data_IF_417511426588
#
_entry.id   IF_417511426588
#
_cell.length_a   1.000
_cell.length_b   1.000
_cell.length_c   1.000
_cell.angle_alpha   90.00
_cell.angle_beta   90.00
_cell.angle_gamma   90.00
#
_symmetry.space_group_name_H-M   'P 1'
#
loop_
_entity.id
_entity.type
_entity.pdbx_description
1 polymer ?
#
# COMPACT_ATOMS: atom_id res chain seq x y z
N UNK A 1 6.43 -18.65 15.65
CA UNK A 1 4.83 -17.93 15.79
C UNK A 1 4.30 -17.92 14.72
N UNK A 2 2.55 -17.84 14.76
CA UNK A 2 2.05 -17.22 13.39
C UNK A 2 1.80 -15.94 13.70
N UNK A 3 1.58 -15.79 12.27
CA UNK A 3 1.40 -13.88 12.23
C UNK A 3 0.43 -13.35 13.09
N UNK A 4 -1.35 -14.02 13.33
CA UNK A 4 -2.02 -13.76 14.27
C UNK A 4 -1.44 -13.38 15.65
N UNK A 5 -0.97 -14.63 15.95
CA UNK A 5 -0.40 -15.01 17.71
C UNK A 5 0.44 -13.83 17.71
N UNK A 6 1.40 -13.60 16.91
CA UNK A 6 2.22 -12.15 17.30
C UNK A 6 1.44 -11.05 17.06
N UNK A 7 0.19 -11.32 16.72
CA UNK A 7 -0.57 -9.80 16.69
C UNK A 7 -1.06 -10.03 18.49
N UNK A 8 -1.95 -10.88 18.42
CA UNK A 8 -2.60 -11.36 19.90
C UNK A 8 -1.32 -10.50 20.93
N UNK A 9 -0.03 -11.09 20.93
CA UNK A 9 1.05 -11.20 22.14
C UNK A 9 1.47 -9.74 22.39
N UNK A 10 1.31 -8.63 20.93
CA UNK A 10 1.49 -7.25 21.10
C UNK A 10 0.14 -6.94 22.02
N UNK A 11 -0.60 -6.93 21.43
CA UNK A 11 -1.97 -6.27 21.84
C UNK A 11 -2.08 -6.65 23.81
N UNK A 12 -1.91 -7.63 24.14
CA UNK A 12 -1.76 -8.56 25.40
C UNK A 12 -0.86 -7.23 25.99
N UNK A 13 0.46 -7.38 25.63
CA UNK A 13 1.21 -6.36 26.15
C UNK A 13 0.87 -4.54 26.18
N UNK A 14 0.65 -4.38 25.25
CA UNK A 14 -0.05 -3.18 25.16
C UNK A 14 -1.13 -2.71 26.12
N UNK A 15 -2.28 -3.95 26.30
CA UNK A 15 -3.34 -3.53 27.45
C UNK A 15 -2.53 -3.90 29.08
N UNK A 16 -1.73 -4.21 29.03
CA UNK A 16 -0.56 -4.58 30.49
C UNK A 16 -0.11 -3.49 30.85
N UNK A 17 0.81 -3.40 30.07
CA UNK A 17 1.73 -2.21 30.61
C UNK A 17 1.72 -0.67 30.21
N UNK A 18 2.35 0.45 30.86
CA UNK A 18 2.14 1.63 30.46
C UNK A 18 3.24 1.64 29.08
N UNK A 19 3.46 1.08 27.85
CA UNK A 19 4.34 1.20 27.19
C UNK A 19 4.42 2.86 26.38
N UNK A 20 3.80 3.45 26.51
CA UNK A 20 4.23 4.78 25.97
C UNK A 20 4.96 5.77 26.80
N UNK A 21 5.39 5.00 28.10
CA UNK A 21 5.98 6.00 28.69
C UNK A 21 7.55 5.43 28.66
N UNK A 22 8.17 4.48 28.05
CA UNK A 22 9.05 3.94 27.44
C UNK A 22 9.86 4.88 26.53
N UNK A 23 10.27 5.86 26.60
CA UNK A 23 10.77 7.38 25.76
C UNK A 23 12.21 7.39 25.66
N UNK A 24 12.36 8.18 24.37
CA UNK A 24 13.89 8.18 23.97
C UNK A 24 13.91 9.92 23.30
N UNK A 25 14.58 10.47 23.85
CA UNK A 25 14.59 11.90 24.47
C UNK A 25 12.87 12.81 24.29
N UNK A 26 11.97 12.47 24.75
CA UNK A 26 10.57 12.21 24.56
C UNK A 26 9.55 12.71 23.96
N UNK A 27 10.62 10.95 23.29
CA UNK A 27 9.58 10.49 22.36
C UNK A 27 9.00 9.83 22.62
N UNK A 28 8.19 8.81 22.77
CA UNK A 28 7.73 7.14 22.81
C UNK A 28 8.06 6.41 22.16
N UNK A 29 9.17 5.12 21.99
CA UNK A 29 9.55 4.67 21.27
C UNK A 29 8.76 2.87 20.64
N UNK A 30 7.77 3.01 21.35
CA UNK A 30 7.22 1.95 21.57
C UNK A 30 6.10 1.62 20.48
N UNK A 31 5.63 2.62 19.52
CA UNK A 31 4.84 2.58 18.78
C UNK A 31 5.89 2.49 17.20
N UNK A 32 7.12 2.53 17.77
CA UNK A 32 8.41 1.88 16.68
C UNK A 32 8.47 0.53 17.05
N UNK A 33 8.93 0.45 18.13
CA UNK A 33 9.56 -0.69 18.51
C UNK A 33 8.69 -2.11 18.40
N UNK A 34 6.94 -1.97 18.74
CA UNK A 34 6.04 -2.88 18.44
C UNK A 34 6.02 -3.89 16.81
N UNK A 35 6.54 -2.77 15.77
CA UNK A 35 6.55 -3.39 14.46
C UNK A 35 7.65 -4.60 14.58
N UNK A 36 8.75 -4.28 15.06
CA UNK A 36 10.03 -5.17 14.92
C UNK A 36 9.84 -6.30 15.68
N UNK A 37 8.85 -5.90 17.06
CA UNK A 37 9.09 -6.85 18.07
C UNK A 37 8.12 -8.01 17.27
N UNK A 38 6.88 -7.49 16.95
CA UNK A 38 5.88 -8.47 16.07
C UNK A 38 6.96 -9.34 14.89
N UNK A 39 7.37 -8.48 14.11
CA UNK A 39 8.49 -9.34 13.16
C UNK A 39 9.63 -9.72 13.42
N UNK A 40 10.10 -9.80 14.41
CA UNK A 40 11.28 -10.56 15.17
C UNK A 40 11.00 -12.30 15.79
N UNK A 41 8.67 -12.52 15.87
CA UNK A 41 8.84 -13.40 16.28
C UNK A 41 7.64 -13.88 15.52
N UNK A 42 7.12 -13.23 14.41
CA UNK A 42 7.21 -13.70 13.28
C UNK A 42 7.74 -14.69 12.38
N UNK A 43 7.97 -16.42 12.31
CA UNK A 43 9.15 -16.61 11.45
C UNK A 43 9.15 -16.50 10.01
N UNK A 44 8.75 -15.69 9.34
CA UNK A 44 8.58 -15.15 7.95
C UNK A 44 9.91 -14.03 7.75
N UNK A 45 11.04 -13.65 8.60
CA UNK A 45 12.39 -13.08 8.32
C UNK A 45 13.58 -14.01 8.26
N UNK A 46 13.83 -14.63 7.63
CA UNK A 46 14.93 -14.86 6.87
C UNK A 46 15.23 -13.61 5.95
N UNK A 47 15.11 -12.83 6.25
CA UNK A 47 15.96 -11.59 5.78
C UNK A 47 17.68 -12.37 5.63
N UNK A 48 18.19 -13.09 5.08
CA UNK A 48 18.97 -12.99 4.00
C UNK A 48 18.99 -12.13 3.39
N UNK A 49 20.23 -11.10 4.04
CA UNK A 49 20.84 -9.88 3.24
C UNK A 49 21.26 -10.08 1.69
N UNK A 50 20.36 -10.32 0.80
CA UNK A 50 20.98 -10.44 -0.63
C UNK A 50 22.05 -9.67 -0.77
N UNK A 51 23.31 -9.93 -1.04
CA UNK A 51 24.52 -9.31 -0.89
C UNK A 51 23.80 -8.07 -2.24
N UNK A 52 23.94 -6.85 -1.95
CA UNK A 52 23.14 -5.80 -2.44
C UNK A 52 24.12 -5.90 -3.60
N UNK A 53 23.30 -5.90 -5.22
CA UNK A 53 23.97 -5.77 -6.11
C UNK A 53 24.58 -4.08 -6.27
N UNK A 54 25.96 -3.96 -6.37
CA UNK A 54 26.90 -2.60 -5.77
C UNK A 54 26.07 -2.20 -7.31
N UNK A 55 26.30 -2.82 -8.18
CA UNK A 55 25.68 -2.26 -9.52
C UNK A 55 23.92 -1.34 -9.74
N UNK A 56 23.63 -2.24 -8.79
CA UNK A 56 22.21 -2.01 -9.17
C UNK A 56 21.79 -0.46 -7.97
N UNK A 57 23.11 -0.47 -7.18
CA UNK A 57 22.99 0.96 -5.97
C UNK A 57 23.05 2.29 -7.02
N UNK A 58 24.44 1.94 -7.46
CA UNK A 58 24.93 2.64 -8.35
C UNK A 58 24.18 3.09 -8.92
N UNK A 59 23.35 2.38 -9.95
CA UNK A 59 22.18 2.79 -10.72
C UNK A 59 21.36 3.58 -10.41
N UNK A 60 20.70 2.98 -9.07
CA UNK A 60 19.71 4.09 -8.36
C UNK A 60 20.14 4.96 -8.29
N UNK A 61 21.38 5.72 -7.92
CA UNK A 61 21.55 6.67 -7.60
C UNK A 61 21.85 7.87 -8.73
N UNK A 62 22.22 7.16 -9.94
CA UNK A 62 22.00 8.01 -10.84
C UNK A 62 21.05 7.80 -11.75
N UNK A 63 19.91 7.40 -11.27
CA UNK A 63 18.88 7.28 -12.28
C UNK A 63 18.27 8.66 -12.30
N UNK A 64 17.65 9.12 -11.68
CA UNK A 64 17.38 10.53 -11.70
C UNK A 64 17.76 11.36 -11.14
N UNK A 65 17.93 13.44 -11.87
CA UNK A 65 19.38 13.84 -11.01
C UNK A 65 18.94 14.53 -9.72
N UNK A 66 19.48 14.14 -8.77
CA UNK A 66 19.54 14.73 -7.61
C UNK A 66 19.87 15.84 -7.32
N UNK A 67 20.10 16.79 -7.86
CA UNK A 67 20.46 18.26 -8.06
C UNK A 67 19.00 18.89 -8.01
N UNK A 68 17.95 18.05 -8.60
CA UNK A 68 16.32 18.56 -8.19
C UNK A 68 16.02 19.19 -6.95
N UNK A 69 16.53 18.34 -5.82
CA UNK A 69 16.22 18.45 -4.55
C UNK A 69 16.65 19.69 -4.28
N UNK A 70 17.91 20.17 -5.22
CA UNK A 70 18.43 21.55 -4.15
C UNK A 70 17.46 23.09 -4.96
N UNK A 71 16.31 23.16 -5.47
CA UNK A 71 15.08 23.36 -6.14
C UNK A 71 14.28 23.57 -5.00
N UNK A 72 13.41 24.84 -4.95
CA UNK A 72 12.81 25.01 -4.15
C UNK A 72 11.47 24.18 -4.39
N UNK A 73 10.66 23.27 -3.58
CA UNK A 73 9.29 22.57 -4.03
C UNK A 73 8.54 22.69 -2.92
N UNK A 74 7.85 23.05 -2.87
CA UNK A 74 6.46 23.42 -1.86
C UNK A 74 6.16 21.81 -1.07
N UNK A 75 5.71 20.88 -2.03
CA UNK A 75 5.78 19.83 -1.57
C UNK A 75 7.10 19.06 -1.63
N UNK A 76 6.94 18.24 -0.75
CA UNK A 76 7.97 16.58 -1.28
C UNK A 76 6.88 15.40 -1.23
N UNK A 77 6.75 14.50 -1.97
CA UNK A 77 6.08 13.46 -1.54
C UNK A 77 7.01 12.01 -1.67
N UNK A 78 7.07 11.62 -0.75
CA UNK A 78 7.67 10.00 -0.58
C UNK A 78 7.19 9.09 -1.03
N UNK A 79 7.54 8.62 -2.38
CA UNK A 79 6.72 7.62 -2.73
C UNK A 79 7.83 6.43 -2.94
N UNK A 80 6.69 5.10 -3.83
CA UNK A 80 7.54 4.10 -3.91
C UNK A 80 7.47 3.57 -5.26
N UNK A 81 8.41 3.06 -6.21
CA UNK A 81 8.88 2.50 -7.82
C UNK A 81 7.17 1.36 -7.83
N UNK A 82 7.50 0.72 -6.71
CA UNK A 82 6.37 -0.13 -7.24
C UNK A 82 4.88 0.11 -7.17
N UNK A 83 4.50 1.00 -6.81
CA UNK A 83 3.06 2.26 -7.04
C UNK A 83 2.70 2.70 -8.14
N UNK A 84 3.67 2.21 -9.31
CA UNK A 84 3.64 2.45 -10.89
C UNK A 84 2.45 1.85 -11.28
N UNK A 85 1.99 2.00 -12.25
CA UNK A 85 0.64 1.65 -13.34
C UNK A 85 1.10 2.29 -15.15
N UNK A 86 1.20 1.18 -15.96
CA UNK A 86 1.04 1.45 -16.82
C UNK A 86 -0.39 2.65 -17.05
N UNK A 87 -0.28 3.87 -18.23
CA UNK A 87 -1.37 4.57 -18.34
C UNK A 87 -0.47 4.52 -19.90
N UNK A 88 -1.10 3.80 -21.48
CA UNK A 88 -0.22 4.05 -22.11
C UNK A 88 0.79 3.37 -22.35
N UNK A 89 1.82 4.70 -23.25
CA UNK A 89 3.54 4.66 -22.92
C UNK A 89 3.88 4.97 -21.63
N UNK A 90 3.13 5.45 -20.69
CA UNK A 90 4.01 5.84 -19.56
C UNK A 90 3.49 5.22 -18.41
N UNK A 91 5.10 5.32 -17.06
CA UNK A 91 4.81 4.76 -16.45
C UNK A 91 3.94 5.37 -14.84
N UNK A 92 2.56 5.84 -14.58
CA UNK A 92 2.47 6.83 -13.20
C UNK A 92 2.37 6.01 -12.50
N UNK A 93 2.44 7.10 -11.52
CA UNK A 93 2.46 6.83 -10.18
C UNK A 93 0.57 6.62 -9.54
N UNK A 94 0.78 5.63 -8.64
CA UNK A 94 -0.58 5.21 -8.33
C UNK A 94 -1.67 6.07 -7.59
N UNK A 95 -0.81 6.84 -6.72
CA UNK A 95 -1.34 7.54 -6.01
C UNK A 95 -0.73 9.58 -6.02
N UNK A 96 0.43 9.42 -6.08
CA UNK A 96 1.13 10.98 -6.05
C UNK A 96 0.99 11.57 -7.68
N UNK A 97 1.25 10.55 -8.55
CA UNK A 97 0.63 10.74 -10.15
C UNK A 97 -0.27 12.09 -10.08
N UNK A 98 -1.51 12.72 -9.70
CA UNK A 98 -2.34 13.79 -9.50
C UNK A 98 -1.57 15.30 -9.32
N UNK A 99 0.12 15.66 -8.26
CA UNK A 99 0.80 16.22 -8.66
C UNK A 99 1.04 16.70 -9.66
N UNK A 100 1.73 15.70 -10.72
CA UNK A 100 2.49 15.70 -11.78
C UNK A 100 1.64 16.86 -13.17
N UNK A 101 -0.18 15.86 -13.27
CA UNK A 101 -0.96 16.25 -13.67
C UNK A 101 -1.53 17.81 -13.87
N UNK A 102 -1.33 18.46 -12.47
CA UNK A 102 -1.60 19.49 -12.07
C UNK A 102 -1.08 20.35 -12.31
N UNK A 103 0.58 19.94 -12.44
CA UNK A 103 1.55 20.69 -12.44
C UNK A 103 1.65 21.33 -10.88
N UNK A 104 1.65 20.38 -10.05
CA UNK A 104 1.98 21.27 -8.73
C UNK A 104 3.86 21.31 -8.43
N UNK A 105 4.15 22.15 -8.00
CA UNK A 105 5.46 22.06 -7.57
C UNK A 105 5.74 21.52 -6.29
N UNK A 106 5.91 20.03 -6.56
CA UNK A 106 6.38 18.91 -6.11
C UNK A 106 7.80 17.98 -6.40
N UNK A 107 8.72 18.21 -5.50
CA UNK A 107 9.91 17.09 -5.54
C UNK A 107 9.08 15.85 -5.23
N UNK A 108 9.10 14.95 -6.02
CA UNK A 108 8.74 12.95 -5.88
C UNK A 108 10.12 12.24 -5.48
N UNK A 109 10.42 11.98 -4.19
CA UNK A 109 11.65 11.29 -3.86
C UNK A 109 10.87 9.79 -4.01
N UNK A 110 11.48 8.93 -4.40
CA UNK A 110 11.09 7.56 -5.09
C UNK A 110 11.93 6.53 -4.53
N UNK A 111 11.20 5.49 -3.80
CA UNK A 111 11.96 4.56 -3.14
C UNK A 111 12.16 3.36 -4.81
N UNK A 112 13.62 3.04 -4.58
CA UNK A 112 13.59 1.96 -5.97
C UNK A 112 13.47 0.74 -5.62
N UNK A 113 12.82 -0.14 -6.78
CA UNK A 113 12.17 -1.26 -6.85
C UNK A 113 13.04 -2.16 -6.39
N UNK A 114 13.39 -3.42 -4.90
CA UNK A 114 14.34 -4.32 -5.02
C UNK A 114 14.37 -5.29 -6.30
N UNK A 115 15.65 -5.43 -6.76
CA UNK A 115 16.17 -5.90 -8.13
C UNK A 115 15.85 -5.36 -9.24
N UNK A 116 15.46 -4.48 -9.18
CA UNK A 116 14.80 -3.73 -10.58
C UNK A 116 15.49 -2.20 -10.56
N UNK A 117 15.43 -1.69 -9.32
CA UNK A 117 15.40 0.11 -9.47
C UNK A 117 14.53 1.26 -9.69
N UNK A 118 14.89 1.66 -11.06
CA UNK A 118 13.63 2.80 -11.03
C UNK A 118 13.53 2.48 -12.44
N UNK A 119 11.84 3.07 -13.36
CA UNK A 119 11.68 2.88 -14.77
C UNK A 119 12.47 4.65 -14.90
N UNK A 120 13.21 4.08 -16.33
CA UNK A 120 13.68 5.05 -17.16
C UNK A 120 12.92 6.65 -17.39
N UNK A 121 14.12 7.69 -17.38
CA UNK A 121 13.12 9.16 -17.34
C UNK A 121 12.43 8.95 -18.44
N UNK A 122 12.43 8.38 -19.74
CA UNK A 122 11.32 8.63 -20.82
C UNK A 122 9.78 7.67 -20.37
N UNK A 123 9.75 6.72 -19.48
CA UNK A 123 9.05 6.39 -18.77
C UNK A 123 8.20 6.79 -18.09
N UNK A 124 8.02 7.64 -17.39
CA UNK A 124 7.34 8.53 -16.41
C UNK A 124 6.89 10.11 -16.73
N UNK A 125 6.21 10.25 -16.28
CA UNK A 125 5.50 11.79 -16.38
C UNK A 125 5.86 12.91 -16.02
N UNK A 126 6.60 12.41 -14.60
CA UNK A 126 6.60 13.29 -13.51
C UNK A 126 7.95 13.65 -13.75
N UNK A 127 8.21 15.44 -13.36
CA UNK A 127 9.40 15.91 -13.62
C UNK A 127 10.32 16.19 -12.92
N UNK A 128 10.14 16.35 -11.86
CA UNK A 128 10.83 16.61 -10.55
C UNK A 128 10.68 15.34 -9.73
N UNK A 129 11.69 14.85 -9.67
CA UNK A 129 12.01 13.54 -9.04
C UNK A 129 12.90 12.96 -8.68
N UNK A 130 13.50 11.94 -7.37
CA UNK A 130 14.73 11.59 -7.26
C UNK A 130 14.88 10.72 -6.82
N UNK A 131 15.83 9.87 -6.78
CA UNK A 131 16.07 8.45 -5.85
C UNK A 131 15.52 8.31 -4.47
N UNK A 132 14.95 7.78 -3.91
CA UNK A 132 15.36 8.05 -2.25
C UNK A 132 16.82 7.42 -1.59
N UNK A 133 17.64 7.23 -2.95
CA UNK A 133 18.95 5.89 -2.37
C UNK A 133 19.44 6.99 -1.74
N UNK A 134 19.58 7.97 -2.36
CA UNK A 134 20.80 9.07 -1.90
C UNK A 134 20.36 9.17 -0.25
N UNK A 135 18.98 9.32 -0.12
CA UNK A 135 18.31 9.33 1.87
C UNK A 135 18.93 7.92 2.47
N UNK A 136 18.66 6.74 1.77
CA UNK A 136 19.25 5.55 2.23
C UNK A 136 20.48 5.54 2.76
N UNK A 137 21.26 5.75 1.38
CA UNK A 137 23.08 5.89 1.66
C UNK A 137 23.02 6.49 3.12
N UNK A 138 22.80 7.97 3.22
CA UNK A 138 22.69 8.66 4.38
C UNK A 138 22.19 7.90 5.57
N UNK A 139 21.01 7.31 5.64
CA UNK A 139 20.76 6.87 6.44
C UNK A 139 21.25 5.41 7.15
N UNK A 140 22.47 4.91 6.25
CA UNK A 140 22.70 3.69 6.46
C UNK A 140 24.12 4.12 7.35
N UNK A 141 25.00 5.42 6.31
CA UNK A 141 26.05 6.07 7.12
C UNK A 141 26.05 6.61 8.27
N UNK A 142 24.91 7.43 9.08
CA UNK A 142 24.33 7.55 10.22
C UNK A 142 24.13 6.30 10.87
N UNK A 143 23.46 5.36 10.22
CA UNK A 143 23.25 3.97 11.62
C UNK A 143 24.68 3.39 11.82
N UNK A 144 25.66 3.28 11.32
CA UNK A 144 26.95 3.29 11.66
C UNK A 144 28.00 3.76 12.22
N UNK A 145 27.46 5.14 12.40
CA UNK A 145 27.89 6.56 13.65
C UNK A 145 26.96 5.84 14.92
N UNK A 146 25.84 5.71 14.83
CA UNK A 146 24.81 5.59 15.52
C UNK A 146 25.66 4.47 16.80
N UNK A 147 26.29 3.34 16.29
CA UNK A 147 26.80 2.18 16.92
C UNK A 147 27.66 2.49 18.29
N UNK A 148 28.07 3.86 17.88
CA UNK A 148 29.12 4.17 19.12
C UNK A 148 28.19 5.26 19.81
N UNK A 149 26.95 5.50 19.98
CA UNK A 149 26.11 5.71 21.02
C UNK A 149 25.46 4.64 21.99
N UNK A 150 24.87 4.80 23.01
CA UNK A 150 23.92 3.78 23.55
C UNK A 150 23.32 5.03 23.81
N UNK A 151 21.83 4.53 23.25
CA UNK A 151 20.72 5.59 23.47
C UNK A 151 20.22 5.57 24.75
N UNK A 152 20.26 6.54 25.78
CA UNK A 152 19.80 6.48 27.05
C UNK A 152 17.91 6.48 26.67
N UNK A 153 17.59 5.51 27.56
CA UNK A 153 16.12 5.18 27.27
C UNK A 153 15.38 5.47 28.65
N UNK A 154 14.13 6.32 28.55
CA UNK A 154 13.21 6.20 30.47
C UNK A 154 12.76 5.58 30.51
N UNK A 155 12.38 4.78 31.56
CA UNK A 155 12.04 3.69 31.62
C UNK A 155 11.96 2.32 31.00
N UNK A 156 13.62 2.47 30.58
CA UNK A 156 14.16 1.06 30.58
C UNK A 156 14.14 -0.17 31.04
N UNK A 157 13.60 -0.04 32.24
CA UNK A 157 13.66 -1.25 33.07
C UNK A 157 12.22 -1.83 33.23
N UNK A 158 11.40 -1.18 32.24
CA UNK A 158 9.79 -1.39 31.98
C UNK A 158 10.07 -2.25 30.68
N UNK A 159 11.11 -1.39 29.78
CA UNK A 159 11.07 -2.33 28.67
C UNK A 159 11.71 -3.51 28.81
N UNK A 160 12.50 -3.84 29.51
CA UNK A 160 13.63 -5.25 29.50
C UNK A 160 12.44 -5.86 30.44
N UNK A 161 11.80 -5.50 31.53
CA UNK A 161 10.32 -6.53 31.97
C UNK A 161 9.59 -6.77 31.41
N UNK A 162 8.89 -5.82 30.33
CA UNK A 162 8.27 -6.92 28.96
C UNK A 162 8.69 -7.84 28.28
N UNK A 163 9.97 -7.51 27.81
CA UNK A 163 10.97 -8.57 27.20
C UNK A 163 11.28 -10.07 28.01
N UNK A 164 11.26 -9.88 29.31
CA UNK A 164 11.34 -10.71 29.91
C UNK A 164 10.13 -11.97 30.47
N UNK A 165 9.19 -11.16 30.43
CA UNK A 165 7.81 -11.88 31.30
C UNK A 165 6.99 -12.20 30.12
N UNK A 166 7.97 -12.17 28.57
CA UNK A 166 7.04 -12.22 27.56
C UNK A 166 7.94 -13.36 26.44
N UNK A 167 8.95 -14.10 27.24
CA UNK A 167 10.34 -14.73 26.41
C UNK A 167 10.78 -13.90 25.41
N UNK A 168 10.99 -13.11 24.97
CA UNK A 168 11.09 -12.31 23.82
C UNK A 168 13.03 -11.84 24.24
N UNK A 169 13.44 -12.23 22.83
CA UNK A 169 14.63 -11.85 22.72
C UNK A 169 15.30 -11.08 21.67
N UNK A 170 15.22 -9.80 22.05
CA UNK A 170 14.99 -8.63 21.09
C UNK A 170 16.09 -7.50 21.61
N UNK A 171 16.45 -6.93 20.28
CA UNK A 171 17.61 -5.65 20.37
C UNK A 171 17.22 -4.35 20.24
N UNK A 172 16.26 -4.05 21.36
CA UNK A 172 15.79 -2.81 21.18
C UNK A 172 16.66 -1.46 20.45
N UNK A 173 17.98 -1.59 21.41
CA UNK A 173 19.19 -0.53 20.93
C UNK A 173 19.67 -0.79 19.95
N UNK A 174 19.49 -1.60 18.90
CA UNK A 174 19.41 -1.42 17.57
C UNK A 174 18.63 -0.90 16.94
N UNK A 175 17.26 -0.68 17.18
CA UNK A 175 16.16 -0.01 16.63
C UNK A 175 15.63 1.27 17.06
N UNK A 176 16.14 1.73 18.19
CA UNK A 176 15.87 2.84 18.73
C UNK A 176 17.41 4.24 18.09
N UNK A 177 18.52 3.51 17.96
CA UNK A 177 19.53 3.64 16.81
C UNK A 177 19.24 3.53 15.52
N UNK A 178 18.22 2.98 14.92
CA UNK A 178 17.82 2.90 13.57
C UNK A 178 16.69 3.94 13.42
N UNK A 179 15.89 4.46 14.19
CA UNK A 179 14.81 5.45 15.04
C UNK A 179 16.17 6.89 14.35
N UNK A 180 16.83 6.88 15.30
CA UNK A 180 17.77 8.49 15.08
C UNK A 180 18.14 8.24 14.24
N UNK A 181 18.77 7.42 13.30
CA UNK A 181 19.73 7.42 11.87
C UNK A 181 18.74 7.58 11.27
N UNK A 182 17.60 7.34 10.84
CA UNK A 182 16.56 7.73 10.00
C UNK A 182 16.26 9.73 10.13
N UNK A 183 15.87 9.63 11.77
CA UNK A 183 15.79 11.12 12.31
C UNK A 183 16.81 12.22 11.82
N UNK A 184 18.14 11.56 11.72
CA UNK A 184 19.62 12.34 11.72
C UNK A 184 19.45 12.84 10.12
N UNK A 185 19.35 11.45 9.13
CA UNK A 185 19.45 11.65 7.76
C UNK A 185 18.48 12.43 6.94
N UNK A 186 17.03 12.18 8.11
CA UNK A 186 16.39 13.66 7.09
C UNK A 186 16.38 15.46 7.42
N UNK A 187 16.98 15.29 8.66
CA UNK A 187 16.81 16.32 9.60
C UNK A 187 18.81 17.15 8.89
N UNK A 188 19.23 15.82 7.99
CA UNK A 188 20.56 16.44 7.21
C UNK A 188 20.29 16.60 5.64
N UNK A 189 19.23 15.76 5.64
CA UNK A 189 18.45 16.47 3.83
C UNK A 189 18.06 17.86 4.23
N UNK A 190 17.23 17.93 5.25
CA UNK A 190 16.54 19.43 5.82
C UNK A 190 17.19 20.21 5.50
N UNK A 191 18.31 20.37 6.14
CA UNK A 191 19.91 21.60 6.66
C UNK A 191 19.80 21.53 5.16
N UNK A 192 20.59 21.01 3.87
CA UNK A 192 20.99 21.15 3.20
C UNK A 192 20.08 21.67 1.44
N UNK A 193 18.65 21.17 1.77
CA UNK A 193 18.05 21.88 0.68
C UNK A 193 16.83 22.79 1.12
N UNK A 194 16.59 23.66 0.22
CA UNK A 194 14.67 24.27 0.85
C UNK A 194 13.72 22.98 1.06
N UNK A 195 13.28 23.91 2.46
CA UNK A 195 12.42 23.39 3.33
C UNK A 195 11.18 23.31 2.46
N UNK A 196 10.39 21.83 2.22
CA UNK A 196 9.19 21.89 1.78
C UNK A 196 7.87 22.74 3.07
N UNK A 197 6.62 23.73 2.02
CA UNK A 197 6.11 23.54 3.36
C UNK A 197 4.93 22.53 3.76
N UNK A 198 4.84 21.22 2.73
CA UNK A 198 4.18 19.96 3.52
C UNK A 198 5.27 19.15 2.91
N UNK A 199 4.71 17.69 3.65
CA UNK A 199 4.94 16.14 2.88
C UNK A 199 3.84 15.09 2.64
N UNK A 200 4.07 14.68 1.74
CA UNK A 200 3.07 13.37 1.85
C UNK A 200 4.11 12.26 1.88
N UNK A 201 3.35 11.31 2.69
CA UNK A 201 3.76 9.96 2.67
C UNK A 201 2.69 9.00 2.30
N UNK A 202 3.72 7.71 2.06
CA UNK A 202 2.65 6.19 1.49
C UNK A 202 1.95 5.68 2.72
N UNK A 203 3.57 5.36 3.17
CA UNK A 203 3.59 4.06 4.32
C UNK A 203 4.48 5.18 5.68
N UNK A 204 3.53 5.66 6.89
CA UNK A 204 4.04 6.12 7.50
C UNK A 204 5.33 5.40 8.80
N UNK A 205 4.06 4.27 8.86
CA UNK A 205 5.04 3.19 9.37
C UNK A 205 6.50 2.78 9.01
N UNK A 206 7.01 3.11 7.71
CA UNK A 206 8.62 2.65 7.75
C UNK A 206 9.30 4.01 7.67
N UNK A 207 8.82 4.90 7.74
CA UNK A 207 9.64 6.86 7.92
C UNK A 207 9.32 7.16 9.04
N UNK A 208 8.99 6.67 10.27
CA UNK A 208 8.58 7.51 11.64
C UNK A 208 9.95 8.24 12.41
N UNK A 209 10.42 7.94 11.59
CA UNK A 209 12.21 8.83 11.80
C UNK A 209 12.46 9.92 11.24
N UNK A 210 11.66 10.12 10.01
CA UNK A 210 11.52 11.44 9.51
C UNK A 210 10.37 12.14 9.55
N UNK A 211 9.32 11.52 10.09
CA UNK A 211 8.17 12.45 10.51
C UNK A 211 8.84 13.19 11.58
N UNK A 212 9.47 12.73 13.11
CA UNK A 212 10.04 13.14 13.80
C UNK A 212 10.94 14.54 13.59
N UNK A 213 11.68 14.50 12.34
CA UNK A 213 12.57 15.30 11.88
C UNK A 213 11.48 16.84 11.31
N UNK A 214 10.77 16.22 10.40
CA UNK A 214 9.82 16.80 9.68
C UNK A 214 8.61 18.13 10.82
N UNK A 215 8.30 17.47 12.03
CA UNK A 215 7.34 17.82 12.73
C UNK A 215 8.35 18.77 13.60
N UNK A 216 9.97 18.56 14.22
CA UNK A 216 11.05 19.14 14.31
C UNK A 216 11.17 20.48 13.94
N UNK A 217 10.88 20.58 12.46
CA UNK A 217 11.01 21.82 11.70
C UNK A 217 9.26 22.28 11.57
N UNK A 218 8.44 21.99 12.25
CA UNK A 218 6.76 22.56 11.80
C UNK A 218 6.46 22.70 10.69
N UNK A 219 7.22 21.42 9.98
CA UNK A 219 6.84 20.85 8.63
C UNK A 219 5.51 19.82 8.49
N UNK A 220 4.70 20.10 8.34
CA UNK A 220 3.39 18.65 8.31
C UNK A 220 3.22 17.80 7.19
N UNK A 221 2.77 16.15 7.82
CA UNK A 221 3.10 15.25 7.14
C UNK A 221 1.68 15.10 6.93
N UNK A 222 1.86 15.10 5.92
CA UNK A 222 0.17 14.46 5.11
C UNK A 222 0.18 12.60 4.39
N UNK A 223 0.05 11.79 5.06
CA UNK A 223 -0.49 10.07 4.95
C UNK A 223 -1.94 10.17 3.48
N UNK A 224 -0.75 9.78 2.74
CA UNK A 224 -1.84 9.18 0.86
C UNK A 224 -2.13 7.58 1.66
N UNK A 225 -3.34 7.78 1.61
CA UNK A 225 -3.91 6.00 1.86
C UNK A 225 -2.57 4.89 0.58
N UNK A 226 -2.47 3.69 1.06
CA UNK A 226 -1.73 3.01 0.07
C UNK A 226 -2.56 1.55 -0.39
N UNK A 227 -3.10 1.02 0.87
CA UNK A 227 -3.71 -0.11 1.15
C UNK A 227 -5.20 -0.17 2.19
N UNK A 228 -5.60 -1.03 2.23
CA UNK A 228 -7.13 -1.50 3.07
C UNK A 228 -6.43 -0.77 4.48
N UNK A 229 -7.11 0.04 5.39
CA UNK A 229 -7.23 1.30 6.28
C UNK A 229 -8.48 -0.14 7.57
N UNK A 230 -7.95 -0.61 8.23
CA UNK A 230 -8.94 -1.05 8.66
C UNK A 230 -8.38 -2.19 10.57
N UNK A 231 -9.31 -2.93 11.03
CA UNK A 231 -8.44 -3.30 12.31
C UNK A 231 -8.01 -4.46 12.38
N UNK A 232 -8.00 -4.71 10.75
CA UNK A 232 -6.74 -6.05 10.63
C UNK A 232 -5.23 -5.30 10.57
N UNK A 233 -5.12 -4.34 9.67
CA UNK A 233 -4.02 -3.48 9.47
C UNK A 233 -2.98 -3.39 10.88
N UNK A 234 -2.04 -4.32 11.21
CA UNK A 234 -1.23 -3.72 12.50
C UNK A 234 -0.89 -2.70 12.53
N UNK A 235 -0.14 -2.06 11.70
CA UNK A 235 0.90 -0.69 11.81
C UNK A 235 -0.43 0.22 12.45
N UNK A 236 -1.51 0.26 11.83
CA UNK A 236 -2.39 1.53 12.55
C UNK A 236 -3.53 0.90 13.19
N UNK A 237 -3.22 -0.39 14.28
CA UNK A 237 -3.64 -0.83 15.42
C UNK A 237 -2.91 -0.48 16.11
N UNK A 238 -2.16 -0.21 17.17
CA UNK A 238 -1.48 0.39 18.21
C UNK A 238 -2.93 1.23 19.03
N UNK A 239 -3.02 0.24 20.34
CA UNK A 239 -3.37 1.32 21.55
C UNK A 239 -3.10 2.85 21.51
N UNK A 240 -2.24 3.39 21.66
CA UNK A 240 -1.39 4.65 21.65
C UNK A 240 -0.17 5.12 20.85
N UNK A 241 -0.40 6.04 20.41
CA UNK A 241 0.70 6.44 19.40
C UNK A 241 0.79 7.84 19.40
N UNK A 242 2.29 7.53 19.12
CA UNK A 242 3.21 9.14 19.35
C UNK A 242 2.82 10.22 18.14
N UNK A 243 2.68 11.45 18.90
CA UNK A 243 2.17 12.04 17.78
C UNK A 243 3.33 12.70 16.61
N UNK A 244 4.28 13.25 17.20
CA UNK A 244 6.07 12.62 16.57
C UNK A 244 6.14 12.09 15.44
N UNK A 245 5.33 11.12 15.71
CA UNK A 245 5.94 9.78 14.70
C UNK A 245 4.39 9.01 13.52
N UNK A 246 3.89 10.00 13.30
CA UNK A 246 2.46 10.30 12.61
C UNK A 246 2.04 11.30 11.97
N UNK A 247 1.20 11.17 10.71
CA UNK A 247 0.73 11.96 10.13
C UNK A 247 -0.03 13.03 11.02
N UNK A 248 0.03 14.19 10.41
CA UNK A 248 -1.08 15.52 10.85
C UNK A 248 -2.67 15.39 9.91
N UNK A 249 -2.13 14.79 8.97
CA UNK A 249 -3.93 14.32 8.39
C UNK A 249 -3.45 13.17 7.66
N UNK A 250 -4.82 12.01 7.04
CA UNK A 250 -5.00 11.22 6.35
C UNK A 250 -5.81 11.47 5.39
N UNK A 251 -5.30 11.21 3.82
CA UNK A 251 -5.98 11.07 3.04
C UNK A 251 -6.50 9.94 2.62
N UNK A 252 -7.68 9.66 2.97
CA UNK A 252 -8.42 8.02 3.10
C UNK A 252 -9.45 7.73 1.57
N UNK A 253 -9.09 6.67 1.13
CA UNK A 253 -10.26 6.05 -0.10
C UNK A 253 -11.49 6.50 0.18
N UNK A 254 -12.04 6.42 1.06
CA UNK A 254 -13.46 6.62 1.63
C UNK A 254 -14.24 6.81 2.92
N UNK A 255 -15.18 6.37 2.69
CA UNK A 255 -16.37 6.81 4.01
C UNK A 255 -15.83 5.90 5.58
N UNK A 256 -15.48 4.24 4.48
CA UNK A 256 -15.41 2.96 5.64
C UNK A 256 -13.82 3.70 6.48
N UNK A 257 -12.82 3.47 5.87
CA UNK A 257 -12.01 4.33 6.07
C UNK A 257 -11.75 5.46 7.40
N UNK A 258 -12.51 6.04 6.77
CA UNK A 258 -12.64 7.85 7.38
C UNK A 258 -13.53 7.55 9.08
N UNK A 259 -14.39 6.37 8.77
CA UNK A 259 -15.29 6.33 10.17
C UNK A 259 -14.07 5.64 10.78
N UNK A 260 -13.51 4.71 10.29
CA UNK A 260 -12.43 3.92 11.02
C UNK A 260 -11.60 4.72 11.69
N UNK A 261 -10.88 5.69 11.00
CA UNK A 261 -10.09 6.62 11.65
C UNK A 261 -10.62 7.64 12.75
N UNK A 262 -11.63 8.23 12.44
CA UNK A 262 -12.51 8.95 13.16
C UNK A 262 -12.80 8.79 14.68
N UNK A 263 -14.05 7.34 14.27
CA UNK A 263 -14.42 6.57 15.57
C UNK A 263 -13.78 6.07 15.93
N UNK A 264 -12.78 5.00 15.81
CA UNK A 264 -12.00 3.91 16.23
C UNK A 264 -10.88 4.15 16.38
N UNK A 265 -10.10 4.91 15.88
CA UNK A 265 -8.77 5.31 16.33
C UNK A 265 -8.15 6.89 15.72
N UNK A 266 -9.27 7.82 16.56
CA UNK A 266 -9.32 9.18 16.61
C UNK A 266 -7.80 9.80 17.02
N UNK A 267 -7.01 9.55 17.71
CA UNK A 267 -5.46 9.25 18.27
C UNK A 267 -4.59 9.14 16.96
N UNK A 268 -4.84 8.64 16.29
CA UNK A 268 -4.25 8.45 15.10
C UNK A 268 -3.37 9.67 14.45
N UNK A 269 -4.63 10.11 13.63
CA UNK A 269 -4.49 11.94 12.78
C UNK A 269 -5.25 12.22 13.68
N UNK A 270 -4.82 13.89 13.56
CA UNK A 270 -5.58 14.96 14.00
C UNK A 270 -6.65 15.25 12.92
N UNK A 271 -6.41 15.50 11.48
CA UNK A 271 -7.23 14.75 10.22
C UNK A 271 -7.31 14.14 9.70
N UNK A 272 -8.38 13.63 9.27
CA UNK A 272 -8.75 12.83 8.01
C UNK A 272 -9.88 13.21 6.84
N UNK A 273 -9.38 13.23 5.62
CA UNK A 273 -9.81 13.97 4.47
C UNK A 273 -10.46 12.73 3.61
N UNK A 274 -11.09 12.58 3.12
CA UNK A 274 -11.62 11.38 1.64
C UNK A 274 -11.55 11.96 0.57
N UNK A 275 -10.02 11.16 -0.16
CA UNK A 275 -9.71 12.48 -1.21
C UNK A 275 -10.11 10.38 -2.46
N UNK A 276 -10.44 9.64 -2.32
CA UNK A 276 -10.34 8.52 -3.05
C UNK A 276 -9.06 8.37 -3.72
N UNK A 277 -9.11 7.69 -4.83
CA UNK A 277 -7.61 7.13 -5.32
C UNK A 277 -7.20 7.86 -7.26
N UNK A 278 -6.35 8.41 -7.28
CA UNK A 278 -5.83 8.73 -8.35
C UNK A 278 -6.05 7.88 -9.57
N UNK A 279 -5.51 6.77 -9.29
CA UNK A 279 -5.45 5.85 -10.07
C UNK A 279 -6.67 5.21 -10.59
N UNK A 280 -7.85 5.24 -10.29
CA UNK A 280 -8.85 5.06 -10.19
C UNK A 280 -9.59 6.11 -11.45
N UNK A 281 -9.45 7.04 -11.10
CA UNK A 281 -10.23 8.88 -11.67
C UNK A 281 -9.06 8.84 -13.19
N UNK A 282 -7.94 8.11 -12.96
CA UNK A 282 -6.96 8.19 -14.30
C UNK A 282 -7.11 6.91 -15.53
N UNK A 283 -7.82 6.03 -14.54
CA UNK A 283 -7.68 4.98 -15.48
C UNK A 283 -9.00 5.10 -15.91
N UNK A 284 -10.26 5.19 -15.50
CA UNK A 284 -11.30 5.72 -15.89
C UNK A 284 -11.51 6.45 -17.08
N UNK A 285 -10.97 7.69 -16.86
CA UNK A 285 -10.71 8.40 -17.91
C UNK A 285 -10.33 7.99 -19.47
N UNK A 286 -9.16 7.20 -19.13
CA UNK A 286 -7.96 6.94 -19.91
C UNK A 286 -8.53 5.59 -20.89
N UNK A 287 -9.05 4.76 -20.29
CA UNK A 287 -9.42 3.97 -20.39
C UNK A 287 -11.19 4.12 -21.57
N UNK A 288 -11.34 4.75 -21.85
CA UNK A 288 -12.63 4.90 -22.58
C UNK A 288 -13.19 4.24 -23.56
N UNK A 289 -12.39 3.27 -23.94
CA UNK A 289 -13.07 2.40 -25.20
C UNK A 289 -12.67 0.95 -24.79
N UNK A 290 -13.98 0.11 -25.06
CA UNK A 290 -13.94 -0.99 -24.83
C UNK A 290 -13.14 -2.18 -25.32
N UNK A 291 -12.34 -2.31 -25.17
CA UNK A 291 -11.28 -3.29 -25.07
C UNK A 291 -11.40 -5.01 -25.30
N UNK A 292 -12.81 -5.42 -25.21
CA UNK A 292 -13.40 -6.27 -25.76
C UNK A 292 -14.41 -6.21 -26.81
N UNK A 293 -14.73 -5.20 -27.68
CA UNK A 293 -15.64 -5.14 -28.57
C UNK A 293 -15.45 -6.25 -29.19
N UNK A 294 -14.42 -6.75 -29.94
CA UNK A 294 -14.59 -7.95 -30.79
C UNK A 294 -14.34 -8.89 -30.01
N UNK A 295 -14.02 -9.62 -28.79
CA UNK A 295 -14.35 -10.19 -28.03
C UNK A 295 -15.96 -10.31 -27.73
N UNK A 296 -17.12 -9.82 -27.34
CA UNK A 296 -18.19 -9.35 -27.16
C UNK A 296 -19.12 -9.95 -28.37
N UNK A 297 -18.45 -10.41 -29.90
CA UNK A 297 -18.99 -10.65 -30.89
C UNK A 297 -18.92 -12.13 -30.92
N UNK A 298 -18.45 -12.79 -29.99
CA UNK A 298 -18.12 -13.96 -29.84
C UNK A 298 -18.71 -14.92 -28.45
N UNK A 299 -18.88 -14.26 -27.75
CA UNK A 299 -18.83 -14.44 -25.99
C UNK A 299 -19.75 -13.31 -25.71
N UNK A 300 -20.59 -14.00 -24.91
CA UNK A 300 -21.81 -13.57 -24.21
C UNK A 300 -21.88 -12.51 -23.07
N UNK A 301 -20.51 -13.01 -22.16
CA UNK A 301 -19.67 -12.40 -21.07
C UNK A 301 -18.62 -12.78 -21.04
N UNK A 302 -18.32 -11.94 -19.87
CA UNK A 302 -16.35 -11.37 -20.39
C UNK A 302 -15.95 -11.41 -19.00
N UNK A 303 -15.30 -12.48 -18.25
CA UNK A 303 -14.90 -12.46 -16.66
C UNK A 303 -13.69 -12.17 -16.75
N UNK A 304 -13.16 -11.18 -15.76
CA UNK A 304 -12.10 -11.18 -15.12
C UNK A 304 -11.28 -11.44 -14.04
N UNK A 305 -10.12 -12.50 -14.29
CA UNK A 305 -9.77 -13.03 -13.28
C UNK A 305 -8.23 -12.22 -12.08
N UNK A 306 -7.98 -11.58 -10.83
CA UNK A 306 -6.88 -11.32 -10.81
C UNK A 306 -7.00 -12.11 -10.13
N UNK A 307 -5.43 -12.66 -10.03
CA UNK A 307 -4.34 -13.95 -9.41
C UNK A 307 -4.05 -13.06 -8.35
N UNK A 308 -3.14 -13.49 -7.64
CA UNK A 308 -2.88 -13.50 -5.90
C UNK A 308 -1.55 -14.96 -5.93
N UNK A 309 -0.26 -13.95 -5.97
CA UNK A 309 0.54 -15.18 -5.79
C UNK A 309 0.90 -16.27 -4.81
N UNK A 310 0.23 -16.10 -3.59
CA UNK A 310 0.07 -17.42 -2.76
C UNK A 310 -0.75 -18.06 -3.35
N UNK A 311 -2.11 -17.84 -3.93
CA UNK A 311 -3.29 -17.96 -4.32
C UNK A 311 -3.43 -18.76 -5.29
N UNK A 312 -2.56 -18.43 -7.07
CA UNK A 312 -2.72 -18.69 -8.11
C UNK A 312 -2.70 -20.24 -9.01
N UNK A 313 -2.14 -20.87 -8.34
CA UNK A 313 -2.46 -22.60 -8.34
C UNK A 313 -3.96 -22.70 -8.04
N UNK A 314 -4.58 -22.87 -7.17
CA UNK A 314 -5.87 -23.51 -6.58
C UNK A 314 -6.64 -22.02 -7.47
N UNK A 315 -6.62 -20.92 -7.47
CA UNK A 315 -7.40 -19.79 -8.40
C UNK A 315 -7.36 -20.62 -9.85
N UNK A 316 -6.68 -20.99 -10.67
CA UNK A 316 -6.44 -21.32 -12.08
C UNK A 316 -7.06 -22.56 -12.05
N UNK A 317 -6.85 -23.90 -11.49
CA UNK A 317 -7.79 -24.95 -11.36
C UNK A 317 -9.22 -24.72 -10.76
N UNK A 318 -9.55 -23.71 -10.31
CA UNK A 318 -10.90 -23.39 -10.43
C UNK A 318 -11.47 -22.46 -11.37
N UNK A 319 -10.87 -21.77 -12.39
CA UNK A 319 -11.09 -20.92 -13.08
C UNK A 319 -11.52 -22.29 -14.43
N UNK A 320 -10.16 -23.08 -14.56
CA UNK A 320 -10.06 -24.04 -15.58
C UNK A 320 -11.31 -25.25 -15.68
N UNK A 321 -11.95 -25.37 -14.37
CA UNK A 321 -13.06 -25.60 -14.29
C UNK A 321 -14.02 -25.71 -14.49
N UNK A 322 -14.46 -24.28 -14.39
CA UNK A 322 -15.94 -23.72 -14.24
C UNK A 322 -15.63 -22.94 -16.01
N UNK A 323 -14.72 -22.92 -16.55
CA UNK A 323 -14.32 -22.25 -18.24
C UNK A 323 -14.61 -23.21 -18.75
N UNK A 324 -14.40 -24.79 -18.24
CA UNK A 324 -15.04 -26.33 -19.40
C UNK A 324 -16.32 -26.42 -19.56
N UNK A 325 -17.24 -25.78 -19.13
CA UNK A 325 -19.11 -25.62 -19.11
C UNK A 325 -19.06 -24.68 -19.95
N UNK A 326 -18.51 -23.72 -20.06
CA UNK A 326 -19.27 -22.26 -20.02
C UNK A 326 -18.22 -21.78 -21.68
N UNK A 327 -18.54 -22.22 -22.78
CA UNK A 327 -17.98 -22.16 -23.99
C UNK A 327 -18.07 -20.63 -24.39
N UNK A 328 -19.38 -19.92 -23.91
CA UNK A 328 -20.00 -18.65 -24.33
C UNK A 328 -19.40 -17.42 -23.54
N UNK A 329 -18.15 -17.96 -22.31
CA UNK A 329 -17.84 -16.92 -21.63
C UNK A 329 -16.58 -16.89 -21.76
N UNK A 330 -16.10 -15.92 -22.02
CA UNK A 330 -14.36 -15.65 -21.72
C UNK A 330 -13.96 -15.11 -20.25
N UNK A 331 -12.94 -15.96 -20.26
CA UNK A 331 -12.19 -15.69 -18.88
C UNK A 331 -10.91 -15.19 -19.24
N UNK A 332 -10.84 -13.94 -18.76
CA UNK A 332 -9.17 -13.56 -18.88
C UNK A 332 -8.55 -13.54 -17.59
N UNK A 333 -7.53 -14.30 -17.20
CA UNK A 333 -6.85 -14.63 -16.27
C UNK A 333 -5.71 -13.65 -16.42
N UNK A 334 -5.36 -12.87 -15.54
CA UNK A 334 -4.41 -11.72 -15.48
C UNK A 334 -3.67 -11.79 -14.02
N UNK A 335 -2.68 -12.67 -13.64
CA UNK A 335 -1.60 -13.12 -12.56
C UNK A 335 -0.78 -11.53 -12.15
N UNK A 336 -1.12 -11.63 -10.80
CA UNK A 336 -0.01 -10.41 -10.36
C UNK A 336 1.97 -10.14 -10.92
N UNK A 337 1.96 -11.38 -11.40
CA UNK A 337 3.68 -11.12 -11.66
C UNK A 337 3.04 -12.18 -12.81
N UNK A 338 4.54 -11.80 -13.70
CA UNK A 338 4.74 -13.45 -14.53
C UNK A 338 5.04 -14.64 -14.09
N UNK A 339 4.38 -15.38 -14.96
CA UNK A 339 3.84 -16.78 -14.75
C UNK A 339 3.53 -17.68 -15.72
N UNK A 340 5.03 -18.83 -15.74
CA UNK A 340 5.01 -19.70 -16.81
C UNK A 340 4.19 -21.44 -16.75
N UNK A 341 4.19 -21.41 -15.13
CA UNK A 341 3.90 -22.66 -14.74
C UNK A 341 2.10 -22.32 -14.70
N UNK A 342 1.81 -21.63 -15.21
CA UNK A 342 0.08 -21.75 -15.39
C UNK A 342 -0.58 -22.13 -16.88
N UNK A 343 -1.34 -23.28 -16.85
CA UNK A 343 -1.36 -23.65 -17.98
C UNK A 343 -3.35 -24.04 -17.83
N UNK A 344 -3.89 -23.63 -18.90
CA UNK A 344 -4.92 -23.87 -18.91
C UNK A 344 -5.53 -24.85 -19.97
N UNK A 345 -6.43 -25.55 -19.94
CA UNK A 345 -6.85 -27.04 -20.80
C UNK A 345 -8.39 -26.00 -21.62
N UNK A 346 -8.95 -24.87 -21.10
CA UNK A 346 -10.18 -24.46 -21.78
C UNK A 346 -9.13 -23.52 -22.61
N UNK A 347 -10.20 -23.50 -24.21
CA UNK A 347 -9.95 -22.41 -25.27
C UNK A 347 -10.39 -21.16 -24.53
N UNK A 348 -11.65 -21.12 -24.35
CA UNK A 348 -11.96 -19.72 -23.19
C UNK A 348 -11.62 -19.23 -22.63
N UNK A 349 -10.34 -19.56 -22.32
CA UNK A 349 -9.67 -19.07 -21.04
C UNK A 349 -7.91 -18.45 -21.62
N UNK A 350 -7.74 -17.20 -21.41
CA UNK A 350 -6.92 -15.90 -22.15
C UNK A 350 -6.02 -15.48 -20.88
N UNK A 351 -4.91 -16.24 -20.97
CA UNK A 351 -3.51 -15.76 -19.44
C UNK A 351 -2.94 -14.62 -20.36
N UNK A 352 -3.34 -13.64 -19.53
CA UNK A 352 -2.75 -11.94 -19.81
C UNK A 352 -1.65 -11.44 -18.90
N UNK A 353 -0.74 -11.41 -19.56
CA UNK A 353 0.61 -10.35 -18.43
C UNK A 353 1.35 -9.38 -18.60
N UNK A 354 1.78 -8.43 -18.16
CA UNK A 354 2.04 -6.77 -17.97
C UNK A 354 0.90 -6.11 -17.95
N UNK A 355 0.22 -6.06 -18.06
CA UNK A 355 -1.42 -5.24 -18.32
C UNK A 355 -1.91 -4.51 -17.33
N UNK A 356 -2.02 -3.73 -17.25
CA UNK A 356 -2.90 -2.74 -16.39
C UNK A 356 -4.76 -3.53 -15.95
N UNK A 357 -4.54 -4.08 -14.82
CA UNK A 357 -5.59 -4.67 -14.60
C UNK A 357 -7.16 -3.49 -14.52
N UNK A 358 -6.86 -2.35 -14.54
CA UNK A 358 -8.01 -1.28 -14.57
C UNK A 358 -8.70 -1.56 -15.38
N UNK A 359 -8.05 -1.52 -16.91
CA UNK A 359 -8.63 -1.40 -18.08
C UNK A 359 -9.22 -2.76 -18.90
N UNK A 360 -8.62 -3.91 -17.78
CA UNK A 360 -9.81 -5.07 -17.93
C UNK A 360 -11.18 -4.76 -17.40
N UNK A 361 -10.81 -4.63 -15.78
CA UNK A 361 -11.86 -4.68 -14.76
C UNK A 361 -13.35 -3.39 -15.16
N UNK A 362 -12.75 -2.43 -16.04
CA UNK A 362 -13.55 -1.16 -16.51
C UNK A 362 -14.80 -1.95 -17.29
N UNK A 363 -14.10 -2.73 -18.32
CA UNK A 363 -14.98 -3.43 -19.62
C UNK A 363 -15.39 -5.04 -19.08
N UNK A 364 -15.20 -5.09 -17.80
CA UNK A 364 -15.89 -6.76 -17.60
C UNK A 364 -16.54 -6.98 -17.15
N UNK A 365 -17.82 -8.13 -17.23
CA UNK A 365 -18.90 -8.08 -16.50
C UNK A 365 -18.88 -8.73 -15.34
N UNK A 366 -18.24 -9.62 -14.93
CA UNK A 366 -17.76 -10.12 -13.60
C UNK A 366 -16.39 -10.14 -13.45
N UNK A 367 -16.12 -9.83 -12.01
CA UNK A 367 -14.55 -10.02 -11.62
C UNK A 367 -14.69 -11.37 -11.16
N UNK A 368 -13.44 -11.77 -10.74
CA UNK A 368 -13.43 -13.10 -10.00
C UNK A 368 -12.12 -13.08 -9.43
N UNK A 369 -11.88 -13.59 -8.03
CA UNK A 369 -10.82 -13.76 -7.23
C UNK A 369 -11.01 -14.22 -5.79
N UNK A 370 -9.82 -14.60 -5.13
CA UNK A 370 -9.87 -15.07 -4.08
C UNK A 370 -9.60 -13.92 -2.71
N UNK A 371 -8.29 -13.32 -2.38
CA UNK A 371 -8.35 -12.10 -1.29
C UNK A 371 -7.59 -10.82 -1.59
N UNK A 372 -8.03 -10.60 -3.06
CA UNK A 372 -7.31 -9.81 -3.69
C UNK A 372 -8.38 -8.06 -3.34
N UNK A 373 -7.10 -6.93 -3.20
CA UNK A 373 -8.24 -5.30 -2.77
C UNK A 373 -8.56 -5.01 -4.67
N UNK A 374 -8.34 -5.50 -5.37
CA UNK A 374 -9.29 -5.73 -6.53
C UNK A 374 -10.59 -5.51 -6.67
N UNK A 375 -11.14 -6.42 -5.87
CA UNK A 375 -12.70 -6.41 -5.74
C UNK A 375 -12.94 -4.99 -4.98
N UNK A 376 -12.24 -4.27 -4.45
CA UNK A 376 -12.47 -3.08 -3.97
C UNK A 376 -12.44 -1.94 -5.16
N UNK A 377 -11.58 -2.32 -6.13
CA UNK A 377 -10.99 -1.60 -7.13
C UNK A 377 -12.40 -1.83 -8.24
N UNK A 378 -12.77 -3.16 -8.24
CA UNK A 378 -13.94 -3.58 -9.22
C UNK A 378 -15.24 -2.56 -9.02
N UNK A 379 -15.28 -2.75 -7.47
CA UNK A 379 -16.31 -1.79 -7.13
C UNK A 379 -16.67 -0.07 -7.68
N UNK A 380 -15.93 0.09 -8.01
CA UNK A 380 -15.09 1.60 -8.26
C UNK A 380 -16.09 1.84 -9.89
N UNK A 381 -15.41 0.54 -11.01
CA UNK A 381 -15.74 0.40 -12.20
C UNK A 381 -17.38 0.03 -12.47
N UNK A 382 -17.73 -0.36 -11.26
CA UNK A 382 -19.46 -0.92 -11.21
C UNK A 382 -19.26 -2.35 -11.61
N UNK A 383 -18.27 -3.58 -11.53
CA UNK A 383 -18.05 -4.56 -11.91
C UNK A 383 -18.12 -5.45 -10.91
N UNK A 384 -18.96 -6.64 -10.67
CA UNK A 384 -19.72 -7.20 -9.83
C UNK A 384 -18.48 -8.61 -9.64
N UNK A 385 -18.32 -8.95 -8.25
CA UNK A 385 -17.44 -9.75 -8.28
C UNK A 385 -17.79 -10.85 -7.12
N UNK A 386 -17.31 -12.19 -8.17
CA UNK A 386 -17.88 -13.20 -7.38
C UNK A 386 -15.93 -13.71 -6.39
N UNK A 387 -16.49 -13.95 -5.77
CA UNK A 387 -14.95 -14.52 -4.59
C UNK A 387 -15.03 -16.27 -4.45
N UNK A 388 -14.11 -16.93 -5.01
CA UNK A 388 -13.34 -18.05 -4.85
C UNK A 388 -13.18 -18.00 -3.58
N UNK A 389 -14.07 -18.68 -2.56
CA UNK A 389 -13.49 -18.75 -0.48
C UNK A 389 -12.88 -19.98 -0.70
N UNK A 390 -11.59 -20.14 -1.22
CA UNK A 390 -10.91 -20.99 -1.30
C UNK A 390 -10.53 -20.93 0.56
N UNK A 391 -10.84 -22.04 1.36
CA UNK A 391 -10.52 -22.21 2.77
C UNK A 391 -10.94 -21.10 3.46
N UNK A 392 -12.08 -20.82 3.37
CA UNK A 392 -12.83 -19.49 3.88
C UNK A 392 -11.79 -18.71 3.68
N UNK A 393 -10.97 -18.12 3.35
CA UNK A 393 -9.94 -17.17 2.79
C UNK A 393 -10.99 -15.69 2.34
N UNK A 394 -11.49 -15.92 1.76
CA UNK A 394 -12.57 -14.64 1.11
C UNK A 394 -13.54 -14.20 2.47
N UNK A 395 -14.22 -15.04 2.71
CA UNK A 395 -14.87 -14.93 3.64
C UNK A 395 -14.34 -14.49 4.97
N UNK A 396 -13.29 -14.86 5.41
CA UNK A 396 -12.57 -14.61 6.66
C UNK A 396 -12.15 -12.72 6.45
N UNK A 397 -11.94 -12.37 4.74
CA UNK A 397 -11.21 -11.01 5.03
C UNK A 397 -12.45 -10.24 4.03
N UNK A 398 -13.41 -10.55 4.14
CA UNK A 398 -14.17 -9.52 3.51
C UNK A 398 -15.76 -9.72 3.40
N UNK A 399 -16.20 -10.60 4.38
CA UNK A 399 -17.86 -10.96 4.83
C UNK A 399 -18.40 -9.62 5.73
N UNK A 400 -17.53 -8.90 6.54
CA UNK A 400 -18.13 -7.89 7.47
C UNK A 400 -18.24 -6.46 6.02
N UNK A 401 -16.87 -6.63 5.38
CA UNK A 401 -16.51 -5.27 4.55
C UNK A 401 -17.90 -5.28 3.22
N UNK A 402 -18.45 -6.46 2.62
CA UNK A 402 -19.28 -6.56 1.39
C UNK A 402 -20.88 -6.73 2.19
N UNK A 403 -21.42 -6.00 1.78
CA UNK A 403 -22.99 -6.94 1.73
C UNK A 403 -23.47 -7.75 0.97
N UNK A 404 -24.31 -8.87 0.40
CA UNK A 404 -24.26 -9.46 -0.22
C UNK A 404 -25.21 -8.52 -1.46
N UNK A 405 -25.87 -7.62 -1.09
CA UNK A 405 -26.50 -6.96 -2.28
C UNK A 405 -25.71 -5.49 -2.83
N UNK A 406 -24.34 -5.56 -2.81
CA UNK A 406 -23.23 -4.98 -3.26
C UNK A 406 -22.66 -5.59 -4.41
N UNK A 407 -23.26 -6.43 -5.40
CA UNK A 407 -22.67 -6.82 -6.45
C UNK A 407 -21.25 -7.82 -6.06
N UNK A 408 -21.54 -8.38 -4.81
CA UNK A 408 -20.52 -10.06 -4.34
C UNK A 408 -21.27 -11.15 -4.24
N UNK A 409 -20.54 -12.08 -4.51
CA UNK A 409 -20.98 -13.33 -4.39
C UNK A 409 -19.61 -14.28 -3.72
N UNK A 410 -19.91 -15.02 -2.73
CA UNK A 410 -18.90 -16.33 -2.12
C UNK A 410 -19.49 -17.45 -2.97
N UNK A 411 -18.36 -17.91 -3.11
CA UNK A 411 -18.42 -19.30 -3.93
C UNK A 411 -17.16 -20.04 -3.36
N UNK A 412 -17.38 -21.99 -2.82
CA UNK A 412 -16.33 -22.48 -2.67
C UNK A 412 -16.12 -23.74 -3.53
N UNK A 413 -16.82 -23.59 -4.57
CA UNK A 413 -17.29 -24.97 -5.39
C UNK A 413 -17.06 -24.33 -7.09
N UNK A 414 -16.63 -24.86 -8.13
CA UNK A 414 -17.27 -24.93 -9.69
C UNK A 414 -18.92 -24.82 -9.33
N UNK A 415 -19.33 -26.06 -8.83
CA UNK A 415 -20.46 -26.09 -8.59
C UNK A 415 -21.54 -25.26 -8.36
N UNK A 416 -21.48 -24.41 -7.38
CA UNK A 416 -21.61 -23.31 -7.19
C UNK A 416 -21.67 -21.71 -7.88
N UNK A 417 -20.72 -21.88 -9.34
CA UNK A 417 -20.43 -20.51 -10.14
C UNK A 417 -21.43 -20.42 -10.92
N UNK A 418 -22.59 -21.08 -11.33
CA UNK A 418 -24.07 -20.99 -12.28
C UNK A 418 -24.88 -19.94 -10.91
N UNK A 419 -25.24 -20.26 -9.93
CA UNK A 419 -26.00 -19.64 -9.20
C UNK A 419 -25.37 -18.51 -8.92
N UNK A 420 -24.12 -18.35 -8.30
CA UNK A 420 -23.21 -16.89 -8.32
C UNK A 420 -23.24 -15.82 -9.50
N UNK A 421 -23.02 -16.54 -10.77
CA UNK A 421 -23.29 -15.87 -11.92
C UNK A 421 -25.03 -15.13 -12.42
N UNK A 422 -25.73 -16.27 -12.20
CA UNK A 422 -27.14 -15.87 -12.36
C UNK A 422 -27.19 -14.73 -11.34
N UNK A 423 -27.38 -14.60 -9.87
CA UNK A 423 -27.59 -13.72 -8.88
C UNK A 423 -27.14 -12.92 -9.31
N UNK A 424 -26.07 -12.39 -9.97
CA UNK A 424 -25.31 -10.54 -10.11
C UNK A 424 -24.78 -10.16 -11.74
N UNK A 425 -24.87 -11.24 -12.50
CA UNK A 425 -24.89 -10.82 -14.08
C UNK A 425 -25.92 -10.33 -14.78
N UNK A 426 -26.32 -9.23 -15.22
CA UNK A 426 -27.21 -8.40 -16.36
C UNK A 426 -28.20 -7.93 -14.76
N UNK A 427 -27.90 -7.97 -13.67
CA UNK A 427 -29.39 -7.30 -12.49
C UNK A 427 -28.56 -5.75 -12.56
N UNK A 428 -29.60 -5.13 -11.52
CA UNK A 428 -29.10 -3.92 -11.81
C UNK A 428 -28.69 -4.22 -9.94
N UNK A 429 -27.40 -3.71 -9.65
CA UNK A 429 -26.54 -3.97 -8.57
C UNK A 429 -26.61 -2.31 -7.92
N UNK A 430 -26.97 -2.39 -6.57
CA UNK A 430 -26.00 -1.36 -5.55
C UNK A 430 -24.83 -1.44 -5.36
N UNK A 431 -23.64 -0.96 -6.28
CA UNK A 431 -22.11 -0.77 -5.61
C UNK A 431 -22.04 -0.08 -4.36
N UNK A 432 -21.23 -0.53 -3.52
CA UNK A 432 -20.23 0.58 -2.29
C UNK A 432 -19.82 1.64 -2.80
N UNK A 433 -19.99 2.85 -2.61
CA UNK A 433 -18.98 3.63 -2.91
C UNK A 433 -17.89 3.32 -1.45
N UNK A 434 -16.77 2.70 -2.34
CA UNK A 434 -15.47 2.77 -1.74
C UNK A 434 -14.47 3.46 -1.76
N UNK A 435 -14.49 4.27 -2.94
CA UNK A 435 -13.78 5.20 -3.27
C UNK A 435 -14.11 6.79 -3.73
N UNK A 436 -13.79 7.46 -2.66
CA UNK A 436 -14.58 9.04 -3.25
C UNK A 436 -14.61 9.58 -4.46
N UNK A 437 -14.85 10.12 -5.40
CA UNK A 437 -14.83 10.53 -6.73
C UNK A 437 -14.03 12.11 -6.49
N UNK A 438 -13.72 12.22 -7.72
CA UNK A 438 -12.99 13.65 -7.85
C UNK A 438 -12.11 13.80 -6.67
N UNK A 439 -11.16 12.67 -7.29
CA UNK A 439 -9.51 12.71 -6.32
C UNK A 439 -8.81 13.69 -6.62
N UNK A 440 -8.76 14.21 -8.04
CA UNK A 440 -7.54 15.30 -8.21
C UNK A 440 -7.39 16.37 -7.55
N UNK A 441 -9.11 17.15 -7.35
CA UNK A 441 -9.76 18.12 -7.00
C UNK A 441 -10.02 18.04 -5.36
N UNK A 442 -10.41 17.33 -4.74
CA UNK A 442 -10.36 17.05 -3.47
C UNK A 442 -9.19 16.86 -2.56
N UNK A 443 -7.75 16.00 -3.90
CA UNK A 443 -6.08 15.94 -2.90
C UNK A 443 -5.71 17.93 -2.99
N UNK A 444 -6.07 18.48 -4.44
CA UNK A 444 -5.71 19.90 -4.44
C UNK A 444 -6.33 20.65 -3.01
N UNK A 445 -7.59 20.32 -2.90
CA UNK A 445 -8.38 21.14 -1.91
C UNK A 445 -6.96 21.01 -0.35
N UNK A 446 -7.28 19.46 -0.04
CA UNK A 446 -5.98 19.71 1.59
C UNK A 446 -4.77 20.07 0.97
N UNK A 447 -4.23 19.78 -0.33
CA UNK A 447 -2.72 20.37 -0.45
C UNK A 447 -2.42 21.91 -0.31
N UNK A 448 -3.90 22.76 -0.66
CA UNK A 448 -4.02 24.24 -0.67
C UNK A 448 -4.25 24.24 0.61
N UNK A 449 -4.81 23.89 1.78
CA UNK A 449 -5.04 24.21 3.30
C UNK A 449 -3.40 24.23 3.90
N UNK A 450 -2.12 23.77 3.21
CA UNK A 450 -1.00 23.80 3.69
C UNK A 450 0.20 24.72 2.97
N UNK A 451 -0.09 24.90 1.47
CA UNK A 451 0.92 25.86 0.77
C UNK A 451 0.48 27.01 0.62
N UNK A 452 -0.62 27.54 1.21
CA UNK A 452 -0.87 29.34 1.46
C UNK A 452 -0.11 29.85 2.43
#
# INVERSE_FOLDING_TARGET
MEALESVKLIKGIEQKYDVISIKWKGISVWPFLRLYIKDSVTSQRENKASASNIGLVLRCLFAYNPFRALKRHDIWSFTACDRRKRIGDKMVHRISGAFAAQGVNCLMIEKPLKGFGHYSRKEIEEQDIISESWLLMTFHAMEVFSRLITPKIENEDLLKKILADNNLQFNYLRYVRMLNAQRRAMRLLLLLNPKPKVVMIECPYDVMGYQCAFHEKGINVVEMQHGSLNGNHFSYNAREYEPKMNPDCVCVFGEEEYKYLTEEKPQYAPYVKMTGMYMLERADQYFSNDIFKEERKKYDSIIVISGQPAWEIPLSKFVDSIASGHDNILFVYIPRHQREDIVFNSDNVRLIHGVNIYEYLKWADIHITITSTTSLEAQYFHTPTIFYDYQNLATNYFKDFFKEENGVSFINSAQQFDYAFNKIYGHNLAYQEIFAHDHVKRLMDVVSEYIK
#
